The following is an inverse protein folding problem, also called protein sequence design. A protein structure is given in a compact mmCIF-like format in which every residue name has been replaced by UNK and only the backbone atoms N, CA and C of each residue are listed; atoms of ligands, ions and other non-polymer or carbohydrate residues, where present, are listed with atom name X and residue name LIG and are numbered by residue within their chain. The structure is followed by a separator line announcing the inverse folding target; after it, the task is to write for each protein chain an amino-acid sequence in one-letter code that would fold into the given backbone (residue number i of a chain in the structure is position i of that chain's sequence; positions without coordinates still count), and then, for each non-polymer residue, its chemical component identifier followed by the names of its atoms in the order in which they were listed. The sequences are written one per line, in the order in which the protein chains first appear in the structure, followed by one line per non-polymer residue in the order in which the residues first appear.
data_IF_419952441228
#
_entry.id   IF_419952441228
#
_cell.length_a   1.000
_cell.length_b   1.000
_cell.length_c   1.000
_cell.angle_alpha   90.00
_cell.angle_beta   90.00
_cell.angle_gamma   90.00
#
_symmetry.space_group_name_H-M   'P 1'
#
loop_
_entity.id
_entity.type
_entity.pdbx_description
1 polymer ?
#
# COMPACT_ATOMS: atom_id res chain seq x y z
N UNK A 1 12.97 28.30 11.64
CA UNK A 1 13.57 27.42 10.54
C UNK A 1 12.31 26.49 9.96
N UNK A 2 11.40 27.99 9.20
CA UNK A 2 10.31 27.54 8.48
C UNK A 2 10.51 26.99 7.34
N UNK A 3 9.98 25.85 7.34
CA UNK A 3 9.92 24.99 6.01
C UNK A 3 8.13 24.29 6.04
N UNK A 4 7.61 25.45 5.46
CA UNK A 4 6.56 25.18 5.82
C UNK A 4 5.88 25.06 4.51
N UNK A 5 6.11 23.58 4.21
CA UNK A 5 4.99 23.39 2.99
C UNK A 5 3.54 23.57 2.48
N UNK A 6 3.80 25.16 2.12
CA UNK A 6 2.29 25.57 1.98
C UNK A 6 1.23 24.35 2.08
N UNK A 7 0.20 24.71 3.08
CA UNK A 7 -0.92 23.27 2.72
C UNK A 7 -1.75 23.65 1.28
N UNK A 8 -1.66 23.23 0.85
CA UNK A 8 -2.78 23.18 -0.70
C UNK A 8 -4.76 23.76 0.07
N UNK A 9 -5.13 23.97 0.34
CA UNK A 9 -6.08 24.43 1.29
C UNK A 9 -7.38 24.53 -0.05
N UNK A 10 -7.43 23.75 -1.11
CA UNK A 10 -8.56 23.79 -2.18
C UNK A 10 -8.65 22.43 -3.04
N UNK A 11 -8.94 21.98 -3.43
CA UNK A 11 -8.84 21.05 -4.46
C UNK A 11 -8.69 21.05 -6.17
N UNK A 12 -8.49 22.60 -6.25
CA UNK A 12 -8.26 22.58 -7.51
C UNK A 12 -6.91 22.72 -7.55
N UNK A 13 -6.35 23.29 -6.73
CA UNK A 13 -4.64 23.89 -6.27
C UNK A 13 -4.05 22.36 -6.16
N UNK A 14 -4.81 21.36 -5.67
CA UNK A 14 -3.92 19.81 -6.06
C UNK A 14 -4.31 19.52 -7.47
N UNK A 15 -5.15 19.88 -7.81
CA UNK A 15 -5.12 19.28 -9.35
C UNK A 15 -4.40 19.73 -10.42
N UNK A 16 -3.73 21.07 -10.03
CA UNK A 16 -3.53 22.15 -10.66
C UNK A 16 -1.70 21.36 -11.06
N UNK A 17 -1.50 21.19 -9.37
CA UNK A 17 -0.02 20.85 -8.99
C UNK A 17 0.26 19.25 -9.06
N UNK A 18 -0.51 18.52 -9.34
CA UNK A 18 -0.38 17.21 -9.47
C UNK A 18 -1.44 16.82 -10.44
N UNK A 19 -2.11 17.02 -11.56
CA UNK A 19 -2.82 16.57 -12.29
C UNK A 19 -2.06 16.64 -13.73
N UNK A 20 -1.26 15.40 -14.60
CA UNK A 20 -0.67 16.10 -15.02
C UNK A 20 -1.34 15.30 -17.05
N UNK A 21 -1.69 15.73 -18.21
CA UNK A 21 -2.43 15.81 -19.14
C UNK A 21 -1.38 14.64 -19.71
N UNK A 22 -1.70 13.48 -19.80
CA UNK A 22 -1.27 12.47 -20.59
C UNK A 22 -1.90 11.53 -21.78
N UNK A 23 -1.01 11.22 -22.87
CA UNK A 23 -1.46 10.78 -24.30
C UNK A 23 -3.09 10.13 -24.04
N UNK A 24 -4.09 10.17 -24.61
CA UNK A 24 -5.29 9.14 -24.68
C UNK A 24 -5.19 8.17 -24.81
N UNK A 25 -4.51 7.35 -25.34
CA UNK A 25 -3.83 5.79 -24.95
C UNK A 25 -4.08 5.45 -23.81
N UNK A 26 -2.56 6.19 -23.15
CA UNK A 26 -1.94 5.86 -21.85
C UNK A 26 -3.18 6.06 -20.65
N UNK A 27 -4.02 7.03 -20.95
CA UNK A 27 -4.69 7.77 -20.12
C UNK A 27 -5.80 6.93 -19.78
N UNK A 28 -6.12 6.08 -21.01
CA UNK A 28 -6.98 5.35 -20.84
C UNK A 28 -6.80 3.92 -20.03
N UNK A 29 -5.50 3.45 -20.22
CA UNK A 29 -4.74 2.30 -19.61
C UNK A 29 -4.46 2.22 -18.03
N UNK A 30 -4.35 3.63 -17.51
CA UNK A 30 -4.17 4.10 -16.27
C UNK A 30 -5.73 4.31 -15.55
N UNK A 31 -6.60 4.44 -16.03
CA UNK A 31 -8.31 4.69 -15.91
C UNK A 31 -8.56 3.58 -15.76
N UNK A 32 -7.78 2.79 -16.41
CA UNK A 32 -9.10 0.85 -16.27
C UNK A 32 -8.14 0.68 -15.20
N UNK A 33 -6.89 1.18 -14.61
CA UNK A 33 -5.75 0.05 -13.88
C UNK A 33 -6.29 1.12 -12.29
N UNK A 34 -6.94 2.24 -12.27
CA UNK A 34 -7.11 3.04 -11.40
C UNK A 34 -8.56 2.67 -10.90
N UNK A 35 -9.45 2.26 -12.21
CA UNK A 35 -10.72 1.76 -11.45
C UNK A 35 -10.73 0.36 -10.93
N UNK A 36 -9.78 -0.71 -11.38
CA UNK A 36 -9.65 -1.75 -10.39
C UNK A 36 -9.24 -1.62 -9.18
N UNK A 37 -8.50 -0.72 -8.86
CA UNK A 37 -8.30 -0.09 -7.52
C UNK A 37 -9.58 0.51 -6.45
N UNK A 38 -10.14 1.25 -7.36
CA UNK A 38 -11.30 1.91 -6.88
C UNK A 38 -12.06 0.91 -6.37
N UNK A 39 -12.33 -0.20 -7.77
CA UNK A 39 -13.17 -1.51 -7.12
C UNK A 39 -12.80 -1.94 -5.75
N UNK A 40 -11.46 -2.35 -5.75
CA UNK A 40 -11.07 -2.67 -4.47
C UNK A 40 -11.24 -2.02 -3.03
N UNK A 41 -10.74 -0.96 -3.24
CA UNK A 41 -11.50 0.32 -2.13
C UNK A 41 -12.86 0.40 -1.08
N UNK A 42 -13.82 -0.06 -2.87
CA UNK A 42 -15.18 0.32 -2.23
C UNK A 42 -15.92 -1.46 -1.52
N UNK A 43 -15.38 -2.41 -1.83
CA UNK A 43 -15.34 -3.38 -1.75
C UNK A 43 -14.95 -3.46 -0.16
N UNK A 44 -13.77 -2.72 0.09
CA UNK A 44 -13.60 -2.70 1.53
C UNK A 44 -14.37 -1.82 2.53
N UNK A 45 -14.73 -1.24 1.93
CA UNK A 45 -15.99 -0.17 2.97
C UNK A 45 -16.82 -1.12 3.41
N UNK A 46 -16.72 -2.22 3.05
CA UNK A 46 -18.22 -3.24 3.51
C UNK A 46 -17.58 -4.16 4.44
N UNK A 47 -16.29 -4.03 4.15
CA UNK A 47 -15.35 -5.06 5.22
C UNK A 47 -14.53 -4.46 6.33
N UNK A 48 -15.12 -4.77 7.89
CA UNK A 48 -14.19 -3.74 8.74
C UNK A 48 -12.93 -4.67 8.22
N UNK A 49 -12.09 -3.73 8.59
CA UNK A 49 -10.39 -3.91 8.77
C UNK A 49 -9.57 -3.90 7.53
N UNK A 50 -10.70 -3.92 6.25
CA UNK A 50 -9.75 -3.63 4.99
C UNK A 50 -9.20 -2.61 5.21
N UNK A 51 -8.27 -2.36 4.32
CA UNK A 51 -7.60 -1.36 4.39
C UNK A 51 -8.14 -0.50 2.74
N UNK A 52 -8.73 0.34 2.94
CA UNK A 52 -9.65 0.87 1.80
C UNK A 52 -8.73 1.97 1.40
N UNK A 53 -8.27 3.05 1.96
CA UNK A 53 -7.35 4.07 1.46
C UNK A 53 -5.86 3.53 1.22
N UNK A 54 -5.67 2.73 1.65
CA UNK A 54 -4.37 2.01 0.99
C UNK A 54 -4.74 1.82 -0.70
N UNK A 55 -6.05 1.30 -1.25
CA UNK A 55 -6.33 1.13 -2.42
C UNK A 55 -6.80 2.03 -3.33
N UNK A 56 -7.17 3.24 -2.52
CA UNK A 56 -7.44 4.59 -3.08
C UNK A 56 -6.73 5.24 -3.44
N UNK A 57 -5.79 5.70 -2.47
CA UNK A 57 -4.56 6.31 -2.83
C UNK A 57 -3.79 6.12 -4.37
N UNK A 58 -3.53 5.10 -4.96
CA UNK A 58 -2.55 4.31 -5.76
C UNK A 58 -3.43 4.90 -7.02
N UNK A 59 -5.19 4.43 -6.48
CA UNK A 59 -6.45 5.11 -7.50
C UNK A 59 -6.17 6.19 -8.16
N UNK A 60 -6.13 7.47 -7.11
CA UNK A 60 -6.18 8.75 -7.24
C UNK A 60 -4.39 9.28 -8.04
N UNK A 61 -3.62 8.58 -7.29
CA UNK A 61 -2.63 8.98 -8.37
C UNK A 61 -2.32 8.14 -9.69
N UNK A 62 -3.38 7.37 -10.38
CA UNK A 62 -3.27 6.63 -11.33
C UNK A 62 -4.56 7.67 -12.46
N UNK A 63 -4.81 8.26 -11.39
CA UNK A 63 -6.16 9.47 -11.89
C UNK A 63 -5.79 10.98 -11.83
N UNK A 64 -4.62 11.09 -11.29
CA UNK A 64 -4.05 12.53 -11.22
C UNK A 64 -3.16 12.08 -12.77
N UNK A 65 -2.53 10.96 -12.91
CA UNK A 65 -2.05 11.19 -14.52
C UNK A 65 -2.34 11.30 -15.58
N UNK A 66 -4.17 10.52 -15.08
CA UNK A 66 -4.65 10.26 -16.62
C UNK A 66 -5.89 10.84 -17.01
N UNK A 67 -6.55 11.59 -15.91
CA UNK A 67 -7.89 12.24 -16.32
C UNK A 67 -8.05 13.30 -14.98
N UNK A 68 -8.18 14.51 -15.18
CA UNK A 68 -8.55 15.45 -14.28
C UNK A 68 -10.07 15.65 -13.82
N UNK A 69 -11.07 14.94 -14.31
CA UNK A 69 -12.59 15.12 -13.59
C UNK A 69 -12.06 14.00 -13.41
N UNK A 70 -11.57 12.67 -13.68
CA UNK A 70 -11.49 11.85 -12.17
C UNK A 70 -10.99 11.46 -10.97
N UNK A 71 -9.91 12.28 -11.34
CA UNK A 71 -8.69 13.01 -10.06
C UNK A 71 -9.86 13.78 -9.46
N UNK A 72 -10.44 14.90 -10.03
CA UNK A 72 -11.04 16.00 -8.78
C UNK A 72 -11.97 14.45 -8.45
N UNK A 73 -12.93 14.03 -9.11
CA UNK A 73 -14.40 13.00 -8.34
C UNK A 73 -13.54 12.34 -7.18
N UNK A 74 -12.29 11.77 -7.13
CA UNK A 74 -11.58 10.74 -6.46
C UNK A 74 -11.60 11.93 -5.13
N UNK A 75 -10.97 12.74 -5.16
CA UNK A 75 -10.90 14.11 -3.97
C UNK A 75 -12.04 14.86 -3.39
N UNK A 76 -13.04 14.57 -4.09
CA UNK A 76 -14.46 15.14 -3.03
C UNK A 76 -15.15 14.13 -3.01
N UNK A 77 -14.65 12.56 -3.25
CA UNK A 77 -15.47 11.83 -3.21
C UNK A 77 -16.02 11.01 -1.31
N UNK A 78 -17.52 11.16 -0.71
CA UNK A 78 -17.76 11.37 0.63
C UNK A 78 -16.92 9.84 1.74
N UNK A 79 -16.40 8.98 1.17
CA UNK A 79 -16.12 7.88 2.03
C UNK A 79 -14.74 7.82 1.65
N UNK A 80 -14.00 8.50 1.12
CA UNK A 80 -11.99 8.40 0.84
C UNK A 80 -11.99 9.76 0.53
N UNK A 81 -12.42 10.66 0.13
CA UNK A 81 -11.82 11.56 -0.33
C UNK A 81 -11.09 12.60 0.58
N UNK A 82 -11.52 13.11 1.60
CA UNK A 82 -11.33 13.52 2.70
C UNK A 82 -9.59 13.45 3.20
N UNK A 83 -9.78 11.90 3.28
CA UNK A 83 -8.26 11.41 3.36
C UNK A 83 -7.01 11.34 2.17
N UNK A 84 -7.76 11.47 1.15
CA UNK A 84 -6.94 11.68 -0.39
C UNK A 84 -6.25 13.06 -0.14
N UNK A 85 -7.29 13.85 -0.31
CA UNK A 85 -7.58 15.45 -0.07
C UNK A 85 -6.12 15.81 1.15
N UNK A 86 -6.25 15.44 2.30
CA UNK A 86 -5.31 15.28 3.38
C UNK A 86 -4.18 14.79 2.91
N UNK A 87 -4.01 13.85 2.45
CA UNK A 87 -2.55 12.92 1.89
C UNK A 87 -2.05 14.16 0.57
N UNK A 88 -2.72 14.39 0.08
CA UNK A 88 -1.46 15.36 -1.42
C UNK A 88 -1.68 16.87 -0.70
N UNK A 89 -2.56 17.30 0.16
CA UNK A 89 -2.80 18.61 0.50
C UNK A 89 -1.38 18.64 1.21
N UNK A 90 -0.40 17.98 1.62
CA UNK A 90 0.25 17.68 2.99
C UNK A 90 1.15 17.15 2.20
N UNK A 91 1.54 17.43 0.76
CA UNK A 91 2.91 16.54 0.51
C UNK A 91 2.79 15.44 0.25
N UNK A 92 2.38 14.59 0.07
CA UNK A 92 2.04 12.93 0.24
C UNK A 92 3.02 12.66 1.30
N UNK A 93 2.85 12.88 2.71
CA UNK A 93 2.96 12.28 3.74
C UNK A 93 1.67 11.35 4.25
N UNK A 94 2.67 10.52 5.13
CA UNK A 94 1.55 9.26 5.26
C UNK A 94 1.43 9.57 6.90
N UNK A 95 0.38 9.66 7.30
CA UNK A 95 -0.38 9.75 8.70
C UNK A 95 1.06 8.67 10.07
N UNK A 96 1.50 8.50 10.82
CA UNK A 96 2.19 7.30 12.16
C UNK A 96 1.47 6.49 11.96
N UNK A 97 -0.04 6.20 12.66
CA UNK A 97 -0.99 5.46 12.96
C UNK A 97 -1.19 4.20 11.22
N UNK A 98 -1.26 5.10 10.26
CA UNK A 98 -1.17 4.07 8.78
C UNK A 98 0.67 3.47 8.61
N UNK A 99 1.49 4.45 9.24
CA UNK A 99 3.17 3.53 8.98
C UNK A 99 3.03 2.25 10.06
N UNK A 100 2.81 2.38 10.81
CA UNK A 100 2.27 1.15 11.83
C UNK A 100 1.76 0.06 11.59
N UNK A 101 0.37 0.38 10.91
CA UNK A 101 -0.52 -0.11 10.00
C UNK A 101 -0.32 -1.27 9.18
N UNK A 102 1.11 -0.49 7.95
CA UNK A 102 1.61 -0.79 6.56
C UNK A 102 2.62 -2.17 7.70
N UNK A 103 3.65 -1.33 8.51
CA UNK A 103 4.64 -2.36 9.25
C UNK A 103 3.74 -3.92 9.74
N UNK A 104 2.98 -3.33 10.54
CA UNK A 104 1.77 -4.45 11.41
C UNK A 104 1.33 -5.83 10.12
N UNK A 105 0.59 -5.13 8.97
CA UNK A 105 0.78 -5.93 7.52
C UNK A 105 1.47 -6.45 7.18
N UNK A 106 2.55 -5.89 7.16
CA UNK A 106 4.07 -7.10 5.92
C UNK A 106 4.38 -8.09 6.87
N UNK A 107 4.15 -7.60 8.39
CA UNK A 107 5.17 -8.42 9.60
C UNK A 107 3.86 -9.46 9.43
N UNK A 108 2.35 -9.12 9.56
CA UNK A 108 1.70 -11.12 9.43
C UNK A 108 1.63 -11.72 8.18
N UNK A 109 1.65 -10.69 7.10
CA UNK A 109 1.77 -11.57 5.87
C UNK A 109 3.30 -12.22 5.63
N UNK A 110 4.17 -11.97 6.17
CA UNK A 110 5.34 -12.19 5.64
C UNK A 110 5.48 -13.13 7.15
N UNK A 111 5.44 -13.24 8.26
CA UNK A 111 5.12 -14.43 9.44
C UNK A 111 4.12 -15.67 9.18
N UNK A 112 2.92 -15.56 8.46
CA UNK A 112 2.20 -16.29 7.75
C UNK A 112 2.28 -17.08 6.20
N UNK A 113 2.84 -16.62 5.47
CA UNK A 113 3.83 -17.17 4.61
C UNK A 113 4.96 -17.30 4.75
N UNK A 114 5.86 -17.33 5.66
CA UNK A 114 7.19 -18.12 6.50
C UNK A 114 7.10 -19.55 6.78
N UNK A 115 5.38 -19.04 7.91
CA UNK A 115 5.36 -20.28 8.37
C UNK A 115 4.93 -21.35 7.56
N UNK A 116 3.77 -21.23 6.19
CA UNK A 116 2.87 -21.87 5.62
C UNK A 116 4.00 -22.57 4.89
N UNK A 117 5.23 -22.19 4.51
CA UNK A 117 6.40 -22.16 3.81
C UNK A 117 6.96 -23.46 4.34
N UNK A 118 7.31 -23.16 5.78
CA UNK A 118 8.12 -23.69 6.26
C UNK A 118 7.66 -25.19 6.73
N UNK A 119 6.28 -25.41 7.11
CA UNK A 119 4.91 -26.15 7.60
C UNK A 119 5.14 -27.25 5.95
N UNK A 120 4.82 -26.43 4.83
CA UNK A 120 4.94 -27.61 3.61
C UNK A 120 6.05 -28.16 3.22
N UNK A 121 7.33 -27.03 2.84
CA UNK A 121 8.57 -27.42 2.22
C UNK A 121 9.73 -27.88 3.16
N UNK A 122 9.41 -27.48 4.42
CA UNK A 122 10.88 -27.83 5.34
C UNK A 122 10.74 -28.50 6.45
N UNK A 123 9.41 -28.41 7.11
CA UNK A 123 8.98 -30.08 8.06
C UNK A 123 8.63 -30.94 7.43
N UNK A 124 7.96 -30.87 6.48
CA UNK A 124 7.54 -32.43 5.65
C UNK A 124 6.16 -32.92 6.93
N UNK A 125 6.48 -34.58 7.16
CA UNK A 125 6.15 -35.01 7.92
C UNK A 125 7.00 -35.13 9.28
N UNK A 126 7.89 -34.81 9.47
CA UNK A 126 8.79 -34.76 10.69
C UNK A 126 7.80 -34.35 11.67
N UNK A 127 8.59 -34.41 13.12
CA UNK A 127 8.43 -33.49 14.06
C UNK A 127 8.52 -32.54 14.67
N UNK A 128 7.56 -31.56 15.23
CA UNK A 128 8.39 -30.69 15.35
C UNK A 128 9.10 -30.15 16.30
N UNK A 129 9.10 -31.16 17.04
CA UNK A 129 10.30 -30.76 18.94
C UNK A 129 11.74 -31.52 18.52
N UNK A 130 11.87 -32.23 17.17
CA UNK A 130 13.02 -33.07 16.39
C UNK A 130 14.03 -32.54 15.13
N UNK A 131 15.05 -30.92 14.80
CA UNK A 131 14.67 -30.87 13.45
C UNK A 131 15.60 -31.54 12.52
N UNK A 132 15.83 -32.96 13.35
CA UNK A 132 17.07 -34.04 12.57
C UNK A 132 15.47 -34.93 11.49
N UNK A 133 14.31 -34.92 12.25
CA UNK A 133 13.26 -35.70 11.92
C UNK A 133 13.03 -34.98 10.21
N UNK A 134 13.05 -33.82 10.19
CA UNK A 134 12.84 -32.68 9.07
C UNK A 134 12.84 -33.47 7.73
N UNK A 135 11.78 -33.75 7.14
CA UNK A 135 12.17 -34.48 5.40
C UNK A 135 11.74 -33.39 4.41
N UNK A 136 11.69 -32.66 4.63
CA UNK A 136 10.75 -31.54 3.56
C UNK A 136 12.28 -31.56 2.52
N UNK A 137 11.65 -31.35 1.14
CA UNK A 137 11.95 -30.99 0.12
C UNK A 137 12.92 -30.06 -0.17
N UNK A 138 12.80 -28.93 0.77
CA UNK A 138 13.38 -27.89 0.73
C UNK A 138 14.16 -27.53 2.70
N UNK A 139 15.46 -27.36 2.27
CA UNK A 139 16.08 -27.35 3.50
C UNK A 139 15.76 -26.25 4.60
N UNK A 140 15.12 -25.18 4.30
CA UNK A 140 14.97 -24.39 4.85
C UNK A 140 14.99 -22.31 4.00
N UNK A 141 15.65 -22.64 2.74
CA UNK A 141 15.83 -21.70 2.11
C UNK A 141 14.56 -20.59 1.41
N UNK A 142 13.68 -21.30 1.11
CA UNK A 142 12.25 -20.77 1.11
C UNK A 142 11.42 -19.87 1.80
N UNK A 143 12.09 -20.38 3.14
CA UNK A 143 11.47 -19.69 4.41
C UNK A 143 12.00 -18.47 5.14
N UNK A 144 13.42 -18.91 4.61
CA UNK A 144 14.60 -17.82 4.84
C UNK A 144 14.80 -16.68 3.87
N UNK A 145 14.82 -16.77 2.62
CA UNK A 145 14.12 -15.67 1.70
C UNK A 145 13.12 -15.14 2.09
N UNK A 146 11.96 -15.47 2.27
CA UNK A 146 10.69 -14.47 2.83
C UNK A 146 10.89 -13.75 3.77
N UNK A 147 11.69 -14.34 4.94
CA UNK A 147 11.69 -13.10 6.09
C UNK A 147 12.69 -11.98 6.01
N UNK A 148 14.17 -12.47 4.87
CA UNK A 148 14.90 -11.46 4.73
C UNK A 148 14.19 -10.54 3.68
N UNK A 149 13.27 -11.23 3.00
CA UNK A 149 12.36 -9.86 1.91
C UNK A 149 12.00 -9.08 3.01
N UNK A 150 11.00 -9.63 3.74
CA UNK A 150 9.85 -9.45 4.85
C UNK A 150 10.78 -8.19 5.71
N UNK A 151 11.65 -8.73 5.99
CA UNK A 151 12.76 -7.27 6.66
C UNK A 151 13.10 -6.30 6.27
N UNK A 152 13.72 -6.49 5.18
CA UNK A 152 14.11 -5.27 3.88
C UNK A 152 13.25 -4.37 3.91
N UNK A 153 12.15 -4.97 3.45
CA UNK A 153 10.43 -3.98 3.19
C UNK A 153 10.11 -3.27 4.66
N UNK A 154 10.14 -4.03 5.78
CA UNK A 154 10.07 -3.34 6.91
C UNK A 154 10.94 -2.43 7.01
N UNK A 155 11.94 -2.86 6.63
CA UNK A 155 13.10 -1.66 6.91
C UNK A 155 12.85 -0.49 6.31
N UNK A 156 12.68 -0.62 4.93
CA UNK A 156 12.58 0.11 3.97
C UNK A 156 11.37 1.12 4.19
N UNK A 157 10.46 0.94 4.69
CA UNK A 157 9.22 1.40 5.11
C UNK A 157 9.39 2.31 6.01
N UNK A 158 10.19 1.87 7.66
CA UNK A 158 10.52 2.39 8.82
C UNK A 158 11.75 3.48 7.98
N UNK A 159 12.51 3.36 7.19
CA UNK A 159 13.60 4.14 7.20
C UNK A 159 13.39 5.07 6.12
N UNK A 160 12.85 5.22 5.03
CA UNK A 160 12.58 5.96 3.92
C UNK A 160 11.16 6.74 3.84
N UNK A 161 10.41 6.73 4.44
CA UNK A 161 8.61 6.66 4.50
C UNK A 161 8.77 8.04 5.38
N UNK A 162 8.93 9.32 5.20
CA UNK A 162 8.62 10.67 5.98
C UNK A 162 6.97 10.23 6.80
N UNK A 163 6.92 10.04 7.64
CA UNK A 163 5.50 10.13 8.80
C UNK A 163 5.41 11.57 9.20
N UNK A 164 4.26 12.02 9.15
CA UNK A 164 3.65 12.75 10.03
C UNK A 164 3.33 12.43 11.27
N UNK A 165 3.18 13.56 12.24
CA UNK A 165 2.60 12.99 13.67
C UNK A 165 0.87 12.97 13.51
#
# INVERSE_FOLDING_TARGET
MENGMERLDDVEQIIERYAVTSNPIKSKIYVSLGCLFVFFAIIGVFIPGWPTVSWAVPAAFLFSISNKRLFHWTLTNPYFGSSIFEYYATGKTIPRHAKYGVVGLITIMTSLSTYFVWHVSTKGSGELSNPASWDGADPGYGSATIILVGVMGIAYVILKIKSRE
#
